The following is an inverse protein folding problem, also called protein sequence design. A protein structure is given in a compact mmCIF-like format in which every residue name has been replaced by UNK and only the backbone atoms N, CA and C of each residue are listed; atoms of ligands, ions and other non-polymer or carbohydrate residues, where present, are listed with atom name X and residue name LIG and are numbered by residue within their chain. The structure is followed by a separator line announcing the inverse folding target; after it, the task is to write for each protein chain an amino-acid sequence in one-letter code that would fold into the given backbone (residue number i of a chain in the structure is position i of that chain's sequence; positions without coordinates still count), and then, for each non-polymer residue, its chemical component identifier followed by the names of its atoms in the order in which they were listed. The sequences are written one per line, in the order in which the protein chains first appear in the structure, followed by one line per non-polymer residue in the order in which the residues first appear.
data_IF_191328897641
#
_entry.id   IF_191328897641
#
_cell.length_a   1.000
_cell.length_b   1.000
_cell.length_c   1.000
_cell.angle_alpha   90.00
_cell.angle_beta   90.00
_cell.angle_gamma   90.00
#
_symmetry.space_group_name_H-M   'P 1'
#
loop_
_entity.id
_entity.type
_entity.pdbx_description
1 polymer ?
#
# COMPACT_ATOMS: atom_id res chain seq x y z
N UNK A 1 -11.40 -0.93 -1.65
CA UNK A 1 -9.96 -0.71 -1.79
C UNK A 1 -9.15 -1.54 -1.23
N UNK A 2 -7.95 -2.17 -2.30
CA UNK A 2 -7.11 -3.57 -2.17
C UNK A 2 -6.08 -2.75 -1.25
N UNK A 3 -5.53 -2.97 0.00
CA UNK A 3 -4.03 -2.98 0.21
C UNK A 3 -3.31 -4.05 0.42
N UNK A 4 -2.30 -4.07 -0.31
CA UNK A 4 -0.75 -4.86 -0.47
C UNK A 4 0.29 -4.86 0.58
N UNK A 5 0.63 -5.21 1.00
CA UNK A 5 2.19 -5.43 1.34
C UNK A 5 3.36 -6.57 1.22
N UNK A 6 4.10 -6.64 1.76
CA UNK A 6 5.25 -7.91 1.45
C UNK A 6 5.14 -8.08 2.55
N UNK A 7 4.74 -9.48 2.29
CA UNK A 7 5.03 -10.63 4.00
C UNK A 7 6.23 -9.85 4.78
N UNK A 8 7.06 -9.88 4.11
CA UNK A 8 8.46 -9.55 4.69
C UNK A 8 8.51 -7.85 5.66
N UNK A 9 7.52 -6.79 5.12
CA UNK A 9 7.56 -5.92 5.62
C UNK A 9 6.13 -5.21 6.09
N UNK A 10 5.95 -4.68 6.97
CA UNK A 10 4.56 -3.59 8.02
C UNK A 10 4.17 -3.05 7.04
N UNK A 11 4.89 -2.63 5.81
CA UNK A 11 4.04 -1.06 5.58
C UNK A 11 3.19 -1.65 4.53
N UNK A 12 1.64 -1.51 4.63
CA UNK A 12 0.90 -1.22 3.65
C UNK A 12 0.65 -0.35 2.21
N UNK A 13 0.56 -0.88 1.21
CA UNK A 13 0.64 0.05 -0.03
C UNK A 13 -0.86 -0.15 -0.72
N UNK A 14 -1.63 1.04 -0.83
CA UNK A 14 -2.64 0.82 -1.61
C UNK A 14 -2.81 1.66 -2.91
N UNK A 15 -1.58 2.51 -3.51
CA UNK A 15 -1.67 3.27 -4.62
C UNK A 15 -0.67 2.20 -5.91
N UNK A 16 -1.14 1.77 -6.81
CA UNK A 16 -0.32 0.76 -7.70
C UNK A 16 0.68 1.20 -8.47
N UNK A 17 0.48 2.69 -8.63
CA UNK A 17 2.08 3.54 -8.99
C UNK A 17 2.90 3.94 -7.87
N UNK A 18 2.56 3.24 -6.92
CA UNK A 18 3.47 3.41 -5.67
C UNK A 18 5.14 3.19 -6.07
N UNK A 19 6.13 3.51 -5.85
CA UNK A 19 7.41 3.29 -6.31
C UNK A 19 7.98 2.06 -5.54
N UNK A 20 7.24 2.01 -4.12
CA UNK A 20 7.43 0.70 -3.32
C UNK A 20 6.80 -0.53 -3.75
N UNK A 21 5.68 -0.27 -4.54
CA UNK A 21 4.29 -1.22 -4.59
C UNK A 21 5.32 -2.95 -4.47
N UNK A 22 4.80 -3.47 -3.88
CA UNK A 22 5.52 -5.00 -3.81
C UNK A 22 4.83 -5.86 -4.91
N UNK A 23 6.26 -6.49 -5.76
CA UNK A 23 5.99 -7.41 -6.63
C UNK A 23 5.60 -9.01 -6.20
N UNK A 24 6.49 -9.44 -5.12
CA UNK A 24 6.93 -10.27 -4.95
C UNK A 24 5.94 -10.46 -3.57
N UNK A 25 6.03 -12.04 -3.29
CA UNK A 25 5.56 -12.21 -1.75
C UNK A 25 4.81 -11.24 -1.17
N UNK A 26 3.02 -10.97 -2.14
CA UNK A 26 2.43 -9.87 -1.11
C UNK A 26 1.66 -10.42 -0.45
N UNK A 27 0.82 -9.54 0.36
CA UNK A 27 -0.49 -10.00 0.75
C UNK A 27 -1.17 -9.13 0.52
N UNK A 28 -2.30 -9.05 -0.09
CA UNK A 28 -3.95 -8.53 -0.37
C UNK A 28 -4.25 -8.57 0.53
N UNK A 29 -5.23 -7.33 1.31
CA UNK A 29 -6.85 -7.42 1.75
C UNK A 29 -7.15 -6.84 1.54
N UNK A 30 -8.53 -7.08 1.31
CA UNK A 30 -9.80 -5.97 1.46
C UNK A 30 -10.41 -5.34 2.76
N UNK A 31 -9.90 -4.18 2.70
CA UNK A 31 -10.21 -3.34 3.83
C UNK A 31 -8.78 -2.36 4.64
N UNK A 32 -9.05 -2.13 5.32
CA UNK A 32 -8.08 -0.85 6.04
C UNK A 32 -7.34 -1.99 6.73
N UNK A 33 -5.66 -2.10 6.98
CA UNK A 33 -5.00 -3.16 7.91
C UNK A 33 -5.62 -2.81 9.44
N UNK A 34 -5.81 -3.38 10.18
CA UNK A 34 -5.73 -3.22 11.36
C UNK A 34 -4.31 -3.40 12.20
N UNK A 35 -3.68 -4.01 11.56
CA UNK A 35 -1.92 -4.17 11.85
C UNK A 35 -0.87 -3.45 10.33
N UNK A 36 0.31 -2.97 11.24
CA UNK A 36 1.58 -2.72 10.31
C UNK A 36 0.88 -1.30 9.95
N UNK A 37 2.34 -0.49 9.19
CA UNK A 37 2.14 0.45 9.15
C UNK A 37 1.43 1.20 7.36
N UNK A 38 0.87 2.07 6.96
CA UNK A 38 0.52 2.87 5.71
C UNK A 38 1.71 3.44 5.04
N UNK A 39 2.42 3.02 3.70
CA UNK A 39 3.47 3.60 3.11
C UNK A 39 3.18 5.16 2.87
N UNK A 40 3.62 6.06 3.54
CA UNK A 40 3.65 7.16 3.63
C UNK A 40 3.79 7.69 1.95
N UNK A 41 4.29 7.36 0.72
CA UNK A 41 4.55 7.30 -0.33
C UNK A 41 2.85 7.27 -1.01
N UNK A 42 2.42 6.20 -0.36
CA UNK A 42 0.46 6.14 -0.95
C UNK A 42 -0.09 7.23 -0.19
N UNK A 43 0.29 7.72 0.92
CA UNK A 43 -0.63 8.70 1.93
C UNK A 43 -0.65 10.20 1.32
N UNK A 44 0.46 10.69 0.85
CA UNK A 44 0.95 11.76 -0.27
C UNK A 44 0.56 11.51 -1.38
N UNK A 45 0.88 10.58 -2.11
CA UNK A 45 -0.05 10.53 -3.37
C UNK A 45 -1.50 10.48 -3.73
N UNK A 46 -2.17 9.96 -2.22
CA UNK A 46 -3.75 9.75 -2.21
C UNK A 46 -4.00 11.11 -1.75
N UNK A 47 -3.28 12.43 -1.23
CA UNK A 47 -3.60 13.55 -0.53
C UNK A 47 -2.89 14.66 -1.56
N UNK A 48 -2.46 14.02 -2.94
CA UNK A 48 -2.13 14.88 -4.20
C UNK A 48 -3.63 14.45 -5.41
N UNK A 49 -4.24 13.40 -4.57
CA UNK A 49 -5.05 12.75 -6.00
C UNK A 49 -4.44 12.37 -7.41
N UNK A 50 -3.29 11.66 -6.65
CA UNK A 50 -2.01 11.01 -7.66
C UNK A 50 -2.19 9.14 -7.75
N UNK A 51 -2.74 8.68 -6.87
CA UNK A 51 -3.03 7.19 -6.26
C UNK A 51 -3.91 6.77 -6.79
N UNK A 52 -2.96 5.90 -8.14
CA UNK A 52 -3.43 4.57 -8.63
C UNK A 52 -4.20 3.17 -7.92
N UNK A 53 -5.56 3.83 -7.51
CA UNK A 53 -6.05 2.47 -6.25
C UNK A 53 -6.50 1.40 -6.79
#
# INVERSE_FOLDING_TARGET
MAYRRNKTSDTWHFCRNCTLWPTTNVVEQSGKPTTGELCNQCRSKDSAGNCNR
#
